data_IF_895698836331
#
_entry.id   IF_895698836331
#
_cell.length_a   1.000
_cell.length_b   1.000
_cell.length_c   1.000
_cell.angle_alpha   90.00
_cell.angle_beta   90.00
_cell.angle_gamma   90.00
#
_symmetry.space_group_name_H-M   'P 1'
#
loop_
_entity.id
_entity.type
_entity.pdbx_description
1 polymer ?
#
# COMPACT_ATOMS: atom_id res chain seq x y z
N UNK A 1 20.28 2.87 -11.33
CA UNK A 1 20.27 3.58 -10.10
C UNK A 1 19.33 4.88 -11.16
N UNK A 2 18.35 4.94 -11.45
CA UNK A 2 17.42 6.39 -12.36
C UNK A 2 16.93 6.62 -10.87
N UNK A 3 16.60 8.20 -10.76
CA UNK A 3 16.12 9.08 -10.35
C UNK A 3 14.77 8.66 -9.92
N UNK A 4 14.78 8.38 -8.86
CA UNK A 4 12.80 8.19 -8.14
C UNK A 4 12.91 9.80 -8.25
N UNK A 5 11.89 10.40 -8.98
CA UNK A 5 10.91 11.73 -9.79
C UNK A 5 10.32 11.45 -8.17
N UNK A 6 11.04 12.85 -7.53
CA UNK A 6 10.29 13.96 -6.67
C UNK A 6 8.63 13.95 -7.16
N UNK A 7 7.75 13.40 -7.07
CA UNK A 7 6.77 13.77 -7.72
C UNK A 7 6.29 14.55 -6.20
N UNK A 8 5.44 15.73 -6.33
CA UNK A 8 4.68 16.44 -5.06
C UNK A 8 3.95 15.33 -4.24
N UNK A 9 3.33 14.80 -4.60
CA UNK A 9 2.08 14.09 -4.25
C UNK A 9 2.87 12.60 -3.63
N UNK A 10 4.02 12.26 -3.60
CA UNK A 10 4.77 10.83 -2.63
C UNK A 10 5.33 11.74 -2.16
N UNK A 11 6.00 12.24 -1.94
CA UNK A 11 6.97 13.53 -1.05
C UNK A 11 6.04 14.03 0.13
N UNK A 12 4.31 14.38 -0.26
CA UNK A 12 3.32 14.82 0.76
C UNK A 12 2.98 13.18 1.41
N UNK A 13 2.38 12.31 0.43
CA UNK A 13 2.22 10.93 0.97
C UNK A 13 3.15 10.08 2.15
N UNK A 14 4.13 10.53 1.66
CA UNK A 14 5.40 9.73 2.53
C UNK A 14 5.55 10.90 3.89
N UNK A 15 5.24 11.78 4.27
CA UNK A 15 5.69 12.79 5.36
C UNK A 15 4.13 12.10 6.21
N UNK A 16 2.63 12.60 5.36
CA UNK A 16 1.36 12.33 5.76
C UNK A 16 1.76 10.89 6.59
N UNK A 17 1.65 9.66 6.09
CA UNK A 17 2.10 8.82 6.54
C UNK A 17 2.93 8.58 7.47
N UNK A 18 3.80 8.83 7.52
CA UNK A 18 4.92 8.98 8.68
C UNK A 18 4.82 9.97 9.81
N UNK A 19 4.06 10.71 9.59
CA UNK A 19 3.42 11.56 10.32
C UNK A 19 2.27 10.26 11.53
N UNK A 20 1.50 10.39 10.72
CA UNK A 20 0.24 9.57 11.38
C UNK A 20 0.70 8.28 11.56
N UNK A 21 1.46 7.45 11.12
CA UNK A 21 1.78 6.63 12.56
C UNK A 21 2.50 6.71 13.01
N UNK A 22 3.39 7.44 13.44
CA UNK A 22 4.12 8.13 14.77
C UNK A 22 3.40 8.70 15.75
N UNK A 23 2.04 9.40 15.13
CA UNK A 23 0.77 9.88 15.90
C UNK A 23 0.20 8.91 16.48
N UNK A 24 0.10 7.48 15.73
CA UNK A 24 -0.41 6.48 16.09
C UNK A 24 -0.05 5.60 17.09
N UNK A 25 1.32 5.05 16.69
CA UNK A 25 1.99 5.31 17.76
C UNK A 25 2.09 5.25 19.24
N UNK A 26 2.09 6.73 19.19
CA UNK A 26 2.26 7.48 20.56
C UNK A 26 1.09 7.67 21.15
N UNK A 27 -0.23 7.57 20.36
CA UNK A 27 -1.44 7.45 20.83
C UNK A 27 -1.85 6.10 21.37
N UNK A 28 -1.40 5.04 20.66
CA UNK A 28 -1.62 3.72 21.20
C UNK A 28 -1.08 3.15 22.35
N UNK A 29 0.71 4.01 22.15
CA UNK A 29 1.27 3.68 23.55
C UNK A 29 1.05 4.16 25.08
N UNK A 30 0.31 5.34 24.53
CA UNK A 30 -0.25 6.33 25.55
C UNK A 30 -1.51 5.64 26.34
N UNK A 31 -2.22 5.16 25.47
CA UNK A 31 -3.89 4.60 25.98
C UNK A 31 -3.35 2.78 26.24
N UNK A 32 -2.24 1.83 26.04
CA UNK A 32 -2.70 0.67 26.16
C UNK A 32 -1.27 0.28 27.33
N UNK A 33 -0.60 1.47 27.06
CA UNK A 33 1.11 0.98 28.27
C UNK A 33 1.86 -0.32 27.94
N UNK A 34 1.15 -0.69 26.81
CA UNK A 34 1.77 -1.67 26.55
C UNK A 34 2.36 -1.70 25.21
N UNK A 35 3.78 -2.00 25.64
CA UNK A 35 5.01 -2.09 23.66
C UNK A 35 4.47 -3.41 22.98
N UNK A 36 3.84 -4.16 23.31
CA UNK A 36 3.28 -5.42 22.50
C UNK A 36 2.29 -4.59 20.94
N UNK A 37 1.33 -4.32 22.07
CA UNK A 37 0.36 -3.49 20.93
C UNK A 37 0.95 -1.98 19.76
N UNK A 38 1.80 -1.11 20.68
CA UNK A 38 2.12 -0.51 19.74
C UNK A 38 3.19 -0.88 18.29
N UNK A 39 3.96 -1.81 18.85
CA UNK A 39 4.64 -2.67 18.04
C UNK A 39 3.69 -3.37 17.09
N UNK A 40 2.76 -3.77 17.59
CA UNK A 40 1.84 -4.47 16.39
C UNK A 40 1.27 -3.59 15.52
N UNK A 41 1.09 -2.40 15.88
CA UNK A 41 0.51 -1.42 14.96
C UNK A 41 1.26 -0.56 13.78
N UNK A 42 2.84 -0.72 14.39
CA UNK A 42 4.11 -0.16 13.97
C UNK A 42 4.20 -1.24 12.52
N UNK A 43 4.37 -2.41 12.73
CA UNK A 43 4.91 -3.77 12.19
C UNK A 43 3.54 -3.86 11.03
N UNK A 44 2.46 -4.09 11.16
CA UNK A 44 1.30 -3.53 10.39
C UNK A 44 1.19 -2.14 9.29
N UNK A 45 1.46 -1.30 9.51
CA UNK A 45 1.41 0.01 9.19
C UNK A 45 2.83 -0.01 8.24
N UNK A 46 3.92 -0.72 8.48
CA UNK A 46 5.41 -0.50 7.54
C UNK A 46 4.82 -1.60 6.35
N UNK A 47 4.26 -2.90 6.53
CA UNK A 47 3.95 -3.87 5.68
C UNK A 47 2.58 -3.13 4.69
N UNK A 48 1.66 -2.26 5.42
CA UNK A 48 0.83 -1.37 4.67
C UNK A 48 2.01 -0.36 3.53
N UNK A 49 2.98 0.15 3.92
CA UNK A 49 3.52 1.11 3.45
C UNK A 49 4.43 0.00 2.15
N UNK A 50 5.22 -1.27 2.64
CA UNK A 50 5.91 -1.68 1.70
C UNK A 50 4.86 -2.55 0.56
N UNK A 51 4.07 -2.82 1.10
CA UNK A 51 2.44 -3.29 -0.11
C UNK A 51 2.37 -2.27 -0.95
N UNK A 52 2.03 -1.04 -0.70
CA UNK A 52 1.88 0.16 -1.66
C UNK A 52 3.57 0.57 -2.58
N UNK A 53 4.56 0.51 -2.03
CA UNK A 53 5.65 0.76 -2.70
C UNK A 53 5.60 0.03 -3.60
N UNK A 54 5.37 -1.45 -3.49
CA UNK A 54 5.80 -3.12 -4.56
C UNK A 54 4.33 -2.62 -5.33
N UNK A 55 3.32 -1.85 -4.97
CA UNK A 55 2.06 -2.37 -6.26
C UNK A 55 2.32 -0.91 -6.88
N UNK A 56 2.76 0.43 -6.43
CA UNK A 56 3.81 1.23 -7.41
C UNK A 56 4.98 1.17 -8.46
N UNK A 57 5.70 -0.16 -8.35
CA UNK A 57 6.33 -0.35 -8.99
C UNK A 57 5.70 -1.27 -10.11
N UNK A 58 4.66 -2.11 -9.84
CA UNK A 58 4.38 -3.21 -10.51
C UNK A 58 3.27 -2.52 -11.41
N UNK A 59 2.38 -1.42 -10.82
CA UNK A 59 1.20 -0.61 -11.57
C UNK A 59 2.14 0.16 -12.58
N UNK A 60 3.38 0.66 -12.59
CA UNK A 60 3.80 1.73 -13.51
C UNK A 60 4.49 0.23 -14.60
N UNK A 61 4.69 -0.91 -14.41
CA UNK A 61 5.35 -2.04 -15.00
C UNK A 61 3.96 -2.68 -15.85
N UNK A 62 2.78 -2.32 -15.09
CA UNK A 62 1.67 -3.44 -15.73
C UNK A 62 0.85 -2.50 -17.05
N UNK A 63 0.98 -1.49 -16.92
CA UNK A 63 0.35 0.02 -17.51
C UNK A 63 1.36 0.01 -18.38
N UNK A 64 2.76 0.13 -18.26
CA UNK A 64 3.84 0.14 -19.59
C UNK A 64 3.42 -1.01 -20.41
N UNK A 65 3.50 -2.26 -19.72
CA UNK A 65 3.51 -3.30 -20.67
C UNK A 65 2.09 -3.82 -21.31
N UNK A 66 0.86 -2.88 -20.92
CA UNK A 66 -0.35 -3.22 -21.19
C UNK A 66 -0.51 -1.68 -22.83
N UNK A 67 0.22 -0.54 -22.11
CA UNK A 67 0.30 0.20 -23.39
C UNK A 67 1.12 -0.47 -24.31
N UNK A 68 2.46 -1.04 -24.12
CA UNK A 68 3.33 -1.30 -25.36
C UNK A 68 2.37 -2.02 -25.99
N UNK A 69 1.69 -3.27 -25.34
CA UNK A 69 1.06 -4.39 -26.39
C UNK A 69 -0.33 -4.19 -27.12
N UNK A 70 -1.01 -3.11 -26.16
CA UNK A 70 -2.06 -2.68 -26.81
C UNK A 70 -2.08 -1.43 -27.87
N UNK A 71 -0.92 -0.40 -28.08
CA UNK A 71 -0.55 0.48 -29.12
C UNK A 71 -0.29 -0.10 -29.85
N UNK A 72 0.61 -1.80 -30.13
CA UNK A 72 1.41 -2.59 -31.15
C UNK A 72 0.75 -3.60 -31.98
N UNK A 73 -0.48 -3.62 -31.27
CA UNK A 73 -1.15 -5.23 -32.30
C UNK A 73 -2.83 -5.27 -31.35
N UNK A 74 -3.66 -4.59 -32.30
CA UNK A 74 -4.90 -5.25 -32.23
C UNK A 74 -5.41 -6.73 -32.78
N UNK A 75 -4.80 -7.68 -31.99
CA UNK A 75 -4.96 -8.88 -32.40
C UNK A 75 -4.78 -10.20 -31.02
N UNK A 76 -6.58 -10.15 -30.53
CA UNK A 76 -7.12 -10.99 -29.72
C UNK A 76 -5.97 -11.37 -28.62
N UNK A 77 -4.95 -10.79 -27.72
CA UNK A 77 -4.33 -11.46 -26.41
C UNK A 77 -5.37 -10.95 -25.28
N UNK A 78 -6.64 -10.40 -25.26
CA UNK A 78 -7.07 -9.43 -23.75
C UNK A 78 -7.26 -10.56 -22.47
N UNK A 79 -7.44 -11.83 -23.29
CA UNK A 79 -8.43 -12.87 -21.66
C UNK A 79 -6.99 -13.27 -21.31
N UNK A 80 -5.76 -13.49 -21.63
CA UNK A 80 -4.70 -14.43 -20.79
C UNK A 80 -3.81 -13.25 -20.22
N UNK A 81 -3.94 -12.48 -20.62
CA UNK A 81 -3.42 -11.10 -19.61
C UNK A 81 -3.64 -10.85 -18.26
N UNK A 82 -5.13 -10.97 -18.45
CA UNK A 82 -5.86 -10.13 -17.56
C UNK A 82 -5.87 -11.37 -16.17
N UNK A 83 -5.66 -12.90 -16.89
CA UNK A 83 -5.70 -13.93 -16.01
C UNK A 83 -4.43 -14.05 -15.22
N UNK A 84 -3.01 -13.77 -15.74
CA UNK A 84 -2.36 -13.39 -15.72
C UNK A 84 -1.97 -12.31 -14.39
N UNK A 85 -2.77 -11.19 -14.68
CA UNK A 85 -2.81 -10.40 -13.22
C UNK A 85 -3.54 -10.85 -11.97
N UNK A 86 -4.45 -10.76 -12.21
CA UNK A 86 -5.68 -11.75 -11.50
C UNK A 86 -4.48 -13.11 -10.51
N UNK A 87 -3.97 -14.05 -10.81
CA UNK A 87 -3.33 -14.56 -10.55
C UNK A 87 -1.94 -13.89 -9.73
N UNK A 88 -1.26 -13.17 -10.51
CA UNK A 88 -0.51 -12.17 -9.65
C UNK A 88 -1.02 -11.15 -8.36
N UNK A 89 -1.76 -11.05 -8.50
CA UNK A 89 -2.76 -10.11 -7.19
C UNK A 89 -2.83 -11.32 -6.20
N UNK A 90 -3.69 -12.05 -6.30
CA UNK A 90 -4.18 -13.44 -5.74
C UNK A 90 -2.89 -13.37 -4.70
N UNK A 91 -1.64 -14.69 -5.81
CA UNK A 91 -0.63 -14.83 -5.33
C UNK A 91 0.19 -13.59 -4.06
N UNK A 92 -0.24 -11.97 -4.39
CA UNK A 92 0.15 -11.01 -3.37
C UNK A 92 -0.96 -11.33 -2.22
N UNK A 93 -2.23 -11.65 -2.62
CA UNK A 93 -2.85 -11.54 -1.12
C UNK A 93 -2.49 -12.78 -0.05
N UNK A 94 -1.94 -13.79 -0.89
CA UNK A 94 -1.81 -15.35 -0.34
C UNK A 94 -0.10 -14.82 0.84
N UNK A 95 0.49 -13.96 0.12
CA UNK A 95 1.98 -14.04 0.54
C UNK A 95 1.74 -12.87 1.41
N UNK A 96 0.89 -11.81 1.50
CA UNK A 96 0.49 -11.00 2.66
C UNK A 96 -0.42 -11.87 3.63
N UNK A 97 -1.06 -12.59 3.38
CA UNK A 97 -2.15 -13.30 4.25
C UNK A 97 -0.65 -15.00 4.92
N UNK A 98 0.03 -14.73 4.21
CA UNK A 98 1.19 -15.49 4.99
C UNK A 98 2.20 -14.84 5.66
N UNK A 99 2.53 -13.86 5.93
CA UNK A 99 3.33 -12.96 6.24
C UNK A 99 2.24 -12.58 7.72
N UNK A 100 1.43 -12.22 7.37
CA UNK A 100 0.19 -11.78 9.01
C UNK A 100 0.47 -13.02 9.28
N UNK A 101 0.17 -13.91 9.29
CA UNK A 101 -0.04 -15.76 9.73
C UNK A 101 1.34 -15.51 10.57
N UNK A 102 2.39 -15.45 10.36
CA UNK A 102 3.81 -15.90 10.41
C UNK A 102 4.03 -14.71 11.45
N UNK A 103 4.02 -13.51 11.22
CA UNK A 103 3.99 -12.52 12.73
C UNK A 103 2.76 -12.90 13.68
N UNK A 104 1.72 -13.30 13.37
CA UNK A 104 0.72 -13.34 14.48
C UNK A 104 1.05 -14.65 15.28
N UNK A 105 1.91 -16.10 14.71
CA UNK A 105 1.88 -16.79 15.10
C UNK A 105 3.18 -16.97 15.68
N UNK A 106 4.06 -15.86 15.49
CA UNK A 106 5.68 -16.12 15.96
C UNK A 106 5.99 -15.13 16.89
N UNK A 107 5.89 -13.29 16.48
CA UNK A 107 5.32 -12.45 17.25
C UNK A 107 4.35 -12.31 17.92
N UNK A 108 3.33 -13.14 18.17
CA UNK A 108 1.78 -12.80 19.28
C UNK A 108 1.44 -11.84 19.19
N UNK A 109 1.74 -11.01 17.75
CA UNK A 109 1.09 -9.72 17.87
C UNK A 109 -0.33 -9.54 17.55
N UNK A 110 -0.78 -8.46 18.16
CA UNK A 110 -2.34 -8.55 18.09
C UNK A 110 -2.43 -8.15 16.56
N UNK A 111 -3.56 -8.95 16.09
CA UNK A 111 -3.60 -9.07 14.64
C UNK A 111 -4.90 -8.16 14.31
N UNK A 112 -5.63 -7.39 15.53
CA UNK A 112 -6.65 -6.23 14.73
C UNK A 112 -5.76 -5.23 15.35
N UNK A 113 -4.75 -4.87 15.95
CA UNK A 113 -3.95 -3.31 15.61
C UNK A 113 -2.91 -3.28 14.71
N UNK A 114 -2.44 -4.91 14.25
CA UNK A 114 -1.81 -4.60 12.99
C UNK A 114 -2.54 -5.09 11.74
N UNK A 115 -4.01 -5.08 11.60
CA UNK A 115 -4.92 -4.67 10.72
C UNK A 115 -4.74 -3.20 10.56
N UNK A 116 -4.91 -2.73 11.64
CA UNK A 116 -5.76 -1.06 11.97
C UNK A 116 -4.31 -0.19 11.69
N UNK A 117 -3.20 -0.44 11.50
CA UNK A 117 -1.65 0.12 11.04
C UNK A 117 -1.78 0.30 9.45
N UNK A 118 -2.63 -1.47 8.99
CA UNK A 118 -2.62 -1.52 7.58
C UNK A 118 -3.38 -0.60 6.87
N UNK A 119 -4.59 -1.00 7.54
CA UNK A 119 -5.65 0.31 6.86
C UNK A 119 -5.93 1.36 6.98
N UNK A 120 -4.98 2.02 7.90
CA UNK A 120 -4.47 3.34 8.27
C UNK A 120 -3.61 3.87 7.13
N UNK A 121 -2.93 3.33 6.52
CA UNK A 121 -2.17 3.92 5.49
C UNK A 121 -2.92 3.88 3.87
N UNK A 122 -3.69 2.78 4.14
CA UNK A 122 -4.34 2.55 2.88
C UNK A 122 -5.54 3.95 3.10
N UNK A 123 -6.69 4.10 3.78
CA UNK A 123 -7.27 5.58 4.28
C UNK A 123 -6.66 6.55 3.90
N UNK A 124 -5.26 6.94 4.31
CA UNK A 124 -4.85 8.05 3.85
C UNK A 124 -4.21 8.32 2.44
N UNK A 125 -3.74 6.82 1.33
CA UNK A 125 -3.66 7.03 -0.06
C UNK A 125 -4.98 7.20 -0.21
N UNK A 126 -5.95 6.67 0.13
CA UNK A 126 -7.64 7.10 -0.46
C UNK A 126 -7.75 8.59 -0.74
N UNK A 127 -7.56 8.73 0.81
CA UNK A 127 -7.93 10.73 1.36
C UNK A 127 -7.32 11.64 0.36
N UNK A 128 -5.73 11.06 0.48
CA UNK A 128 -4.67 12.13 -0.66
C UNK A 128 -5.24 11.60 -1.95
N UNK A 129 -5.68 10.93 -2.46
CA UNK A 129 -6.00 10.30 -3.87
C UNK A 129 -7.13 11.40 -4.55
N UNK A 130 -8.41 11.11 -3.57
CA UNK A 130 -9.48 11.93 -3.27
C UNK A 130 -9.52 13.47 -2.92
N UNK A 131 -8.79 14.26 -3.00
CA UNK A 131 -8.46 15.53 -2.41
C UNK A 131 -7.46 15.99 -3.70
N UNK A 132 -6.84 15.28 -4.04
CA UNK A 132 -6.02 15.58 -5.20
C UNK A 132 -6.77 15.61 -6.21
N UNK A 133 -7.84 14.82 -6.33
CA UNK A 133 -8.37 14.76 -7.80
C UNK A 133 -10.32 15.07 -7.22
N UNK A 134 -10.69 15.97 -6.16
CA UNK A 134 -11.18 17.14 -5.80
C UNK A 134 -11.11 18.58 -6.58
N UNK A 135 -9.69 18.80 -5.95
CA UNK A 135 -8.62 20.08 -6.48
C UNK A 135 -8.51 20.21 -7.91
N UNK A 136 -8.48 18.98 -8.62
CA UNK A 136 -8.15 19.43 -10.29
C UNK A 136 -9.08 19.29 -10.56
N UNK A 137 -10.66 18.98 -9.89
CA UNK A 137 -12.24 19.29 -10.47
C UNK A 137 -12.85 20.58 -10.19
N UNK A 138 -11.71 21.40 -9.43
CA UNK A 138 -11.97 22.66 -9.07
C UNK A 138 -11.35 23.64 -10.09
N UNK A 139 -10.55 22.82 -10.87
CA UNK A 139 -9.58 23.94 -11.73
C UNK A 139 -9.93 23.69 -13.14
N UNK A 140 -11.20 22.77 -13.86
CA UNK A 140 -11.62 22.84 -14.46
C UNK A 140 -12.61 23.02 -15.18
#
# INVERSE_FOLDING_TARGET
>A
MEKAETNPFFKDLRNLSLFATLTGFFLLSLIYLSTIISFSFLVGALLGYLNLFTLKEDGKKFLQKVYNNVMCCMEKPYQKERTLFLIKVYLRLLALGLIFYFLITWLKLHPVFMIVGFTLVYVQIFLLTLWYTLKKKEIC
#
